data_IF_665275753245
#
_entry.id   IF_665275753245
#
_cell.length_a   1.000
_cell.length_b   1.000
_cell.length_c   1.000
_cell.angle_alpha   90.00
_cell.angle_beta   90.00
_cell.angle_gamma   90.00
#
_symmetry.space_group_name_H-M   'P 1'
#
loop_
_entity.id
_entity.type
_entity.pdbx_description
1 polymer ?
#
# COMPACT_ATOMS: atom_id res chain seq x y z
N UNK A 1 14.20 -13.92 17.22
CA UNK A 1 13.52 -14.87 16.33
C UNK A 1 12.07 -13.86 16.40
N UNK A 2 12.30 -12.84 15.71
CA UNK A 2 11.35 -11.58 16.43
C UNK A 2 9.84 -12.27 15.54
N UNK A 3 9.19 -12.48 16.28
CA UNK A 3 7.76 -12.88 16.15
C UNK A 3 6.83 -11.53 15.03
N UNK A 4 6.76 -12.06 13.57
CA UNK A 4 6.71 -11.25 12.82
C UNK A 4 4.97 -10.50 13.03
N UNK A 5 5.15 -10.07 13.09
CA UNK A 5 3.84 -8.58 13.92
C UNK A 5 2.81 -8.32 12.52
N UNK A 6 1.90 -9.63 11.84
CA UNK A 6 1.51 -9.28 10.69
C UNK A 6 0.91 -7.70 10.30
N UNK A 7 0.40 -7.08 11.49
CA UNK A 7 -0.12 -5.80 11.71
C UNK A 7 1.37 -4.85 11.79
N UNK A 8 1.97 -5.14 12.21
CA UNK A 8 3.18 -4.24 12.06
C UNK A 8 3.90 -4.02 10.95
N UNK A 9 4.11 -4.92 10.41
CA UNK A 9 4.63 -5.26 9.08
C UNK A 9 3.54 -4.72 7.84
N UNK A 10 2.34 -4.47 7.80
CA UNK A 10 1.60 -3.80 7.16
C UNK A 10 1.71 -2.44 7.71
N UNK A 11 1.88 -2.24 8.63
CA UNK A 11 1.84 -0.65 8.99
C UNK A 11 3.30 0.04 8.23
N UNK A 12 4.77 -0.68 8.54
CA UNK A 12 6.05 -0.69 7.81
C UNK A 12 5.50 -0.38 6.32
N UNK A 13 5.24 -1.20 5.25
CA UNK A 13 5.11 -1.75 4.30
C UNK A 13 4.33 -0.31 3.96
N UNK A 14 3.44 0.31 5.00
CA UNK A 14 2.30 1.16 4.22
C UNK A 14 2.79 2.79 4.49
N UNK A 15 3.44 2.77 5.43
CA UNK A 15 4.72 4.20 5.50
C UNK A 15 5.82 4.18 4.44
N UNK A 16 6.19 3.36 4.12
CA UNK A 16 7.18 3.02 3.03
C UNK A 16 6.82 3.56 1.88
N UNK A 17 5.58 3.26 1.45
CA UNK A 17 4.73 4.52 0.64
C UNK A 17 4.96 5.87 0.49
N UNK A 18 5.07 6.54 1.50
CA UNK A 18 5.55 7.58 1.69
C UNK A 18 6.79 7.93 1.96
N UNK A 19 7.77 7.00 1.52
CA UNK A 19 9.00 7.30 1.03
C UNK A 19 9.64 8.22 -0.06
N UNK A 20 10.41 9.29 0.16
CA UNK A 20 10.46 10.27 -1.34
C UNK A 20 11.74 9.32 -2.08
N UNK A 21 10.70 8.22 -3.16
CA UNK A 21 11.77 7.05 -3.54
C UNK A 21 11.15 7.94 -4.67
N UNK A 22 12.48 7.32 -5.83
CA UNK A 22 11.87 7.66 -7.83
C UNK A 22 10.39 7.09 -7.92
N UNK A 23 9.79 6.95 -8.76
CA UNK A 23 8.62 6.74 -9.33
C UNK A 23 8.75 5.07 -9.76
N UNK A 24 9.86 4.85 -10.32
CA UNK A 24 10.06 3.43 -10.46
C UNK A 24 9.82 2.37 -9.31
N UNK A 25 10.27 2.88 -8.19
CA UNK A 25 10.73 2.24 -6.81
C UNK A 25 9.17 2.21 -6.65
N UNK A 26 8.50 3.62 -6.15
CA UNK A 26 7.13 4.00 -5.66
C UNK A 26 6.16 2.65 -6.36
N UNK A 27 6.03 2.48 -7.65
CA UNK A 27 5.35 1.48 -8.32
C UNK A 27 5.58 0.02 -7.35
N UNK A 28 6.61 -0.25 -7.35
CA UNK A 28 7.06 -1.51 -6.49
C UNK A 28 6.31 -1.38 -5.00
N UNK A 29 6.56 -0.15 -4.54
CA UNK A 29 6.58 -0.35 -2.96
C UNK A 29 5.15 -0.70 -2.94
N UNK A 30 4.24 0.70 -3.66
CA UNK A 30 2.97 0.37 -3.38
C UNK A 30 2.18 -0.69 -3.88
N UNK A 31 2.69 -1.79 -4.56
CA UNK A 31 2.29 -3.21 -5.50
C UNK A 31 2.42 -3.47 -4.06
N UNK A 32 3.90 -4.03 -3.41
CA UNK A 32 4.33 -4.59 -1.74
C UNK A 32 2.76 -4.32 -1.04
N UNK A 33 2.84 -2.70 -0.43
CA UNK A 33 1.92 -2.38 0.52
C UNK A 33 0.21 -2.92 0.90
N UNK A 34 -0.09 -2.32 -0.98
CA UNK A 34 -1.64 -3.47 -1.69
C UNK A 34 -1.73 -4.58 -1.14
N UNK A 35 -0.46 -5.46 -1.50
CA UNK A 35 -1.14 -7.01 -1.27
C UNK A 35 -0.43 -7.67 -0.12
N UNK A 36 0.16 -6.70 0.75
CA UNK A 36 -0.08 -6.76 2.04
C UNK A 36 -1.38 -6.34 2.81
N UNK A 37 -1.65 -5.48 2.92
CA UNK A 37 -3.16 -4.33 3.26
C UNK A 37 -4.46 -5.52 3.04
N UNK A 38 -4.20 -6.43 1.34
CA UNK A 38 -5.47 -6.91 1.02
C UNK A 38 -5.16 -8.43 1.72
N UNK A 39 -4.24 -9.12 2.18
CA UNK A 39 -3.68 -10.09 3.20
C UNK A 39 -3.97 -10.21 4.52
N UNK A 40 -4.44 -8.97 4.41
CA UNK A 40 -4.55 -8.63 6.16
C UNK A 40 -6.14 -8.17 6.31
N UNK A 41 -7.02 -8.52 5.14
CA UNK A 41 -8.31 -7.27 5.72
C UNK A 41 -8.51 -6.19 5.18
N UNK A 42 -7.50 -5.22 4.98
CA UNK A 42 -7.35 -3.68 5.14
C UNK A 42 -8.21 -3.36 3.99
N UNK A 43 -9.33 -3.96 3.52
CA UNK A 43 -9.58 -3.50 2.30
C UNK A 43 -9.73 -1.99 2.15
N UNK A 44 -10.18 -1.22 2.89
CA UNK A 44 -10.12 0.40 2.59
C UNK A 44 -8.62 0.67 2.00
N UNK A 45 -7.60 0.49 3.13
CA UNK A 45 -6.39 0.79 2.57
C UNK A 45 -5.60 0.37 1.78
N UNK A 46 -6.12 -0.83 1.43
CA UNK A 46 -5.57 -1.63 -0.21
C UNK A 46 -6.02 -1.29 -1.01
N UNK A 47 -7.37 -0.59 -1.25
CA UNK A 47 -7.98 0.37 -2.29
C UNK A 47 -6.90 1.40 -2.64
N UNK A 48 -7.17 2.46 -1.42
CA UNK A 48 -6.49 3.51 -1.96
C UNK A 48 -4.99 3.82 -2.56
N UNK A 49 -4.13 2.32 -2.00
CA UNK A 49 -3.01 2.15 -2.50
C UNK A 49 -3.08 1.67 -4.01
N UNK A 50 -4.44 1.03 -4.42
CA UNK A 50 -4.20 0.50 -5.80
C UNK A 50 -4.72 1.53 -6.39
N UNK A 51 -5.67 2.60 -6.26
CA UNK A 51 -5.90 3.76 -6.72
C UNK A 51 -5.11 4.43 -7.20
N UNK A 52 -3.61 4.86 -5.90
CA UNK A 52 -2.79 5.48 -5.77
C UNK A 52 -1.78 4.74 -7.02
N UNK A 53 -1.49 3.45 -7.32
CA UNK A 53 -0.77 3.14 -8.02
C UNK A 53 -1.41 3.17 -9.45
N UNK A 54 -2.43 3.32 -9.71
CA UNK A 54 -3.77 3.10 -11.14
C UNK A 54 -3.23 4.52 -11.56
N UNK A 55 -3.63 5.54 -10.92
CA UNK A 55 -2.99 7.08 -10.93
C UNK A 55 -1.45 7.66 -11.21
N UNK A 56 -0.50 6.77 -11.23
CA UNK A 56 0.92 7.07 -11.47
C UNK A 56 1.45 6.60 -13.33
N UNK A 57 1.68 7.30 -13.97
CA UNK A 57 2.42 6.99 -15.20
C UNK A 57 3.09 6.18 -15.60
N UNK A 58 4.02 5.75 -14.72
CA UNK A 58 4.66 4.76 -14.76
C UNK A 58 4.00 3.18 -14.72
N UNK A 59 2.98 3.00 -14.19
CA UNK A 59 2.03 2.16 -13.76
C UNK A 59 1.58 1.95 -15.72
N UNK A 60 1.43 2.51 -16.29
CA UNK A 60 0.93 2.88 -17.60
C UNK A 60 1.55 1.70 -18.28
N UNK A 61 3.33 1.67 -18.16
CA UNK A 61 4.56 1.16 -18.81
C UNK A 61 4.00 -0.62 -19.13
N UNK A 62 4.22 -0.91 -19.92
CA UNK A 62 4.17 -2.62 -20.60
C UNK A 62 4.35 -3.81 -19.40
N UNK A 63 5.85 -3.20 -19.31
CA UNK A 63 6.49 -3.98 -17.80
C UNK A 63 5.92 -3.71 -16.58
N UNK A 64 4.88 -3.11 -16.18
CA UNK A 64 3.93 -3.24 -15.25
C UNK A 64 2.55 -3.78 -15.34
N UNK A 65 2.63 -3.32 -16.37
CA UNK A 65 1.16 -4.72 -16.36
C UNK A 65 0.48 -5.21 -15.47
N UNK A 66 1.25 -6.47 -15.51
CA UNK A 66 1.01 -7.25 -14.59
C UNK A 66 0.85 -6.70 -12.92
N UNK A 67 1.33 -5.70 -12.64
CA UNK A 67 0.93 -4.74 -11.13
C UNK A 67 -0.26 -4.10 -11.00
N UNK A 68 -0.44 -3.64 -12.85
CA UNK A 68 -2.02 -2.95 -13.04
C UNK A 68 -2.56 -3.98 -13.03
N UNK A 69 -2.55 -5.01 -13.21
CA UNK A 69 -4.03 -5.53 -13.32
C UNK A 69 -4.89 -6.30 -12.13
N UNK A 70 -3.37 -6.98 -11.13
CA UNK A 70 -3.39 -6.77 -9.94
C UNK A 70 -4.46 -5.81 -9.01
N UNK A 71 -3.80 -4.34 -9.56
CA UNK A 71 -4.45 -3.65 -8.55
C UNK A 71 -6.12 -3.23 -8.62
N UNK A 72 -6.12 -3.52 -10.22
CA UNK A 72 -7.55 -3.22 -10.56
C UNK A 72 -8.57 -4.65 -9.95
N UNK A 73 -7.49 -5.45 -10.27
CA UNK A 73 -8.64 -6.63 -9.13
C UNK A 73 -8.82 -6.28 -7.78
N UNK A 74 -7.95 -5.77 -7.07
CA UNK A 74 -7.66 -5.95 -5.43
C UNK A 74 -9.06 -4.37 -4.94
N UNK A 75 -8.73 -3.71 -6.04
CA UNK A 75 -9.09 -2.46 -6.25
C UNK A 75 -11.15 -2.66 -6.11
N UNK A 76 -11.59 -3.20 -7.05
CA UNK A 76 -12.95 -3.55 -7.04
C UNK A 76 -13.08 -4.46 -6.21
N UNK A 77 -12.71 -5.60 -5.69
CA UNK A 77 -12.76 -6.50 -4.21
C UNK A 77 -12.72 -5.61 -3.24
N UNK A 78 -11.59 -4.57 -2.92
CA UNK A 78 -11.96 -3.67 -1.68
C UNK A 78 -12.87 -2.79 -1.45
N UNK A 79 -13.54 -2.26 -2.62
CA UNK A 79 -14.49 -1.36 -2.77
C UNK A 79 -15.70 -2.03 -2.25
N UNK A 80 -15.55 -3.39 -2.68
CA UNK A 80 -16.93 -3.81 -2.06
C UNK A 80 -17.29 -4.42 -0.80
N UNK A 81 -16.14 -4.29 -0.17
CA UNK A 81 -15.88 -5.19 1.07
C UNK A 81 -16.19 -3.59 1.77
N UNK A 82 -15.35 -2.50 1.96
CA UNK A 82 -15.31 -1.54 2.14
C UNK A 82 -15.32 -1.62 3.75
N UNK A 83 -14.38 -2.14 4.60
CA UNK A 83 -13.98 -2.40 5.41
C UNK A 83 -12.38 -2.29 5.94
N UNK A 84 -11.98 -2.08 7.26
CA UNK A 84 -10.68 -2.57 7.59
C UNK A 84 -10.71 -3.84 8.78
N UNK A 85 -10.11 -4.46 8.74
CA UNK A 85 -9.54 -5.51 10.03
C UNK A 85 -8.81 -4.88 11.32
N UNK A 86 -7.94 -4.55 10.78
CA UNK A 86 -6.95 -3.92 11.97
C UNK A 86 -6.69 -2.45 11.77
N UNK A 87 -6.98 -1.08 12.98
CA UNK A 87 -6.56 -0.34 13.50
C UNK A 87 -5.15 -0.10 12.86
N UNK A 88 -4.91 0.80 12.14
CA UNK A 88 -3.12 0.92 11.75
C UNK A 88 -3.57 2.51 11.86
N UNK A 89 -2.40 3.33 12.39
CA UNK A 89 -2.19 4.45 12.35
C UNK A 89 -1.56 5.07 10.73
N UNK A 90 -2.47 4.98 9.85
CA UNK A 90 -2.01 5.47 8.63
C UNK A 90 -3.19 5.92 8.03
N UNK A 91 -3.12 7.35 7.57
CA UNK A 91 -4.07 7.77 6.54
C UNK A 91 -3.03 8.23 5.12
N UNK A 92 -3.83 7.70 3.82
CA UNK A 92 -3.08 7.79 2.77
C UNK A 92 -3.18 9.13 2.13
N UNK A 93 -3.64 10.48 2.81
CA UNK A 93 -4.46 11.39 2.39
C UNK A 93 -3.29 12.53 3.20
N UNK A 94 -3.00 12.02 3.90
CA UNK A 94 -2.06 12.81 5.12
C UNK A 94 -0.68 12.69 4.59
N UNK A 95 -0.15 14.00 4.42
CA UNK A 95 1.47 14.43 4.14
C UNK A 95 1.77 13.89 6.04
N UNK A 96 2.07 12.80 5.81
CA UNK A 96 3.54 12.44 6.84
C UNK A 96 4.77 12.21 6.61
N UNK A 97 6.18 11.89 7.54
CA UNK A 97 7.24 11.86 7.49
C UNK A 97 7.49 11.05 8.54
N UNK A 98 7.83 9.51 7.88
CA UNK A 98 8.14 8.55 8.97
C UNK A 98 9.47 8.99 9.74
N UNK A 99 9.35 8.85 10.89
CA UNK A 99 10.25 9.27 11.76
C UNK A 99 11.80 7.91 11.75
N UNK A 100 12.56 8.37 11.28
CA UNK A 100 13.96 7.26 10.73
C UNK A 100 13.94 6.29 12.07
N UNK A 101 14.21 6.86 13.29
CA UNK A 101 14.05 5.55 14.55
C UNK A 101 13.42 5.30 15.00
N UNK A 102 11.81 5.63 15.43
CA UNK A 102 10.36 5.08 15.73
C UNK A 102 9.85 4.25 14.71
N UNK A 103 9.92 4.50 12.94
CA UNK A 103 9.42 4.40 12.27
C UNK A 103 7.83 4.70 12.69
N UNK A 104 7.42 5.27 13.14
CA UNK A 104 5.82 5.99 13.01
C UNK A 104 5.46 7.17 12.28
N UNK A 105 4.48 7.49 11.71
CA UNK A 105 3.91 8.63 10.98
C UNK A 105 4.36 10.03 12.03
#
# INVERSE_FOLDING_TARGET
KETEDPIRALELAVYFTHCKLQPAHLVLVLNIAMKAAYKQNNYITAASLAQRLLGMPESNLEANRPKRTVAQKVLKKSEQSGRNEHQIDYDASKHFNVGAVAMKP
#
